data_IF_225056862868
#
_entry.id   IF_225056862868
#
_cell.length_a   1.000
_cell.length_b   1.000
_cell.length_c   1.000
_cell.angle_alpha   90.00
_cell.angle_beta   90.00
_cell.angle_gamma   90.00
#
_symmetry.space_group_name_H-M   'P 1'
#
loop_
_entity.id
_entity.type
_entity.pdbx_description
1 polymer ?
#
# COMPACT_ATOMS: atom_id res chain seq x y z
N UNK A 1 8.40 -5.07 -16.33
CA UNK A 1 9.16 -4.47 -15.04
C UNK A 1 8.16 -3.77 -14.17
N UNK A 2 8.10 -3.73 -12.82
CA UNK A 2 7.24 -2.96 -12.27
C UNK A 2 6.92 -1.72 -12.85
N UNK A 3 6.29 -0.61 -12.66
CA UNK A 3 6.17 0.46 -12.52
C UNK A 3 6.46 1.54 -11.36
N UNK A 4 7.13 2.09 -11.01
CA UNK A 4 7.91 3.09 -10.52
C UNK A 4 7.05 4.71 -9.93
N UNK A 5 6.64 4.61 -9.06
CA UNK A 5 6.13 6.38 -8.91
C UNK A 5 6.67 7.10 -8.05
N UNK A 6 7.89 8.02 -8.32
CA UNK A 6 8.34 8.82 -7.11
C UNK A 6 7.07 9.65 -6.31
N UNK A 7 7.71 10.09 -5.07
CA UNK A 7 7.01 10.58 -3.98
C UNK A 7 7.54 11.33 -3.47
N UNK A 8 8.05 12.45 -3.19
CA UNK A 8 8.38 14.01 -2.63
C UNK A 8 8.04 13.15 -1.11
N UNK A 9 7.94 12.15 -0.47
CA UNK A 9 8.29 11.86 0.99
C UNK A 9 8.93 11.14 1.55
N UNK A 10 9.96 11.30 2.64
CA UNK A 10 10.53 10.75 3.21
C UNK A 10 10.55 9.47 3.36
N UNK A 11 10.70 8.06 3.62
CA UNK A 11 10.07 6.61 3.86
C UNK A 11 9.89 7.06 5.33
N UNK A 12 9.51 6.90 6.75
CA UNK A 12 9.58 6.65 8.27
C UNK A 12 9.29 4.89 8.24
N UNK A 13 10.58 4.67 9.07
CA UNK A 13 9.41 3.09 9.43
C UNK A 13 8.91 3.33 11.04
N UNK A 14 7.58 2.66 11.00
CA UNK A 14 7.21 2.50 12.29
C UNK A 14 8.45 1.49 12.96
N UNK A 15 8.67 2.31 14.35
CA UNK A 15 9.97 2.01 15.19
C UNK A 15 9.41 0.64 16.27
N UNK A 16 9.86 -0.40 15.75
CA UNK A 16 9.92 -1.40 16.61
C UNK A 16 8.76 -2.39 16.01
N UNK A 17 8.30 -2.24 14.86
CA UNK A 17 7.65 -2.93 13.65
C UNK A 17 8.29 -3.80 12.34
N UNK A 18 7.93 -4.29 12.06
CA UNK A 18 7.88 -4.29 10.38
C UNK A 18 7.42 -3.42 9.61
N UNK A 19 8.13 -3.09 8.87
CA UNK A 19 8.21 -2.31 7.78
C UNK A 19 6.58 -2.47 6.89
N UNK A 20 6.00 -1.63 6.51
CA UNK A 20 4.73 -1.64 5.88
C UNK A 20 4.56 -1.44 4.09
N UNK A 21 5.97 -1.07 4.00
CA UNK A 21 6.82 -0.77 2.52
C UNK A 21 7.99 -1.53 2.28
N UNK A 22 8.39 -2.62 1.71
CA UNK A 22 8.91 -3.24 1.86
C UNK A 22 10.15 -3.07 0.84
N UNK A 23 11.51 -3.72 0.82
CA UNK A 23 12.51 -3.78 -0.48
C UNK A 23 12.12 -5.04 -1.69
N UNK A 24 11.04 -5.09 -2.06
CA UNK A 24 11.05 -6.32 -2.64
C UNK A 24 10.63 -5.18 -4.25
N UNK A 25 11.03 -6.03 -5.46
CA UNK A 25 10.76 -5.89 -6.89
C UNK A 25 9.98 -6.81 -6.93
N UNK A 26 9.37 -7.95 -6.30
CA UNK A 26 7.90 -9.02 -6.99
C UNK A 26 6.92 -8.11 -7.11
N UNK A 27 6.11 -8.49 -8.18
CA UNK A 27 4.66 -8.41 -8.39
C UNK A 27 3.95 -8.67 -7.37
N UNK A 28 2.42 -8.42 -7.43
CA UNK A 28 1.47 -9.27 -6.21
C UNK A 28 0.31 -9.41 -7.42
N UNK A 29 -0.26 -10.85 -7.52
CA UNK A 29 -1.01 -11.00 -7.27
C UNK A 29 -2.51 -10.95 -6.83
N UNK A 30 -3.86 -10.31 -7.09
CA UNK A 30 -4.70 -9.84 -6.26
C UNK A 30 -5.12 -11.00 -5.49
N UNK A 31 -5.71 -12.67 -6.32
CA UNK A 31 -5.94 -14.09 -5.59
C UNK A 31 -4.90 -14.52 -4.69
N UNK A 32 -3.52 -13.53 -4.33
CA UNK A 32 -2.67 -14.20 -3.65
C UNK A 32 -2.90 -13.15 -2.06
N UNK A 33 -3.81 -12.44 -1.83
CA UNK A 33 -4.42 -11.73 -1.21
C UNK A 33 -4.94 -12.32 -0.16
N UNK A 34 -4.32 -13.21 1.38
CA UNK A 34 -5.03 -14.40 1.49
C UNK A 34 -5.65 -14.07 3.15
N UNK A 35 -5.59 -12.88 3.19
CA UNK A 35 -6.57 -11.74 4.48
C UNK A 35 -7.82 -11.89 4.32
N UNK A 36 -8.45 -12.38 5.25
CA UNK A 36 -9.81 -11.90 5.34
C UNK A 36 -10.09 -11.21 6.49
N UNK A 37 -9.82 -11.28 7.26
CA UNK A 37 -9.83 -10.40 8.53
C UNK A 37 -9.28 -9.36 9.00
N UNK A 38 -9.78 -8.10 9.50
CA UNK A 38 -8.94 -6.66 9.75
C UNK A 38 -8.11 -7.69 10.94
N UNK A 39 -6.92 -6.45 10.92
CA UNK A 39 -5.95 -6.62 11.96
C UNK A 39 -5.75 -5.46 12.71
N UNK A 40 -6.70 -5.35 13.91
CA UNK A 40 -6.38 -4.35 14.60
C UNK A 40 -4.43 -3.72 15.28
N UNK A 41 -3.97 -3.49 14.84
CA UNK A 41 -2.72 -3.73 14.71
C UNK A 41 -2.04 -2.59 15.06
N UNK A 42 -1.08 -1.96 15.74
CA UNK A 42 -0.21 -0.26 15.67
C UNK A 42 0.41 -0.50 13.94
N UNK A 43 0.77 -1.83 13.89
CA UNK A 43 1.44 -1.55 12.12
C UNK A 43 0.35 -1.24 11.21
N UNK A 44 -1.04 -1.87 11.13
CA UNK A 44 -1.89 -1.61 10.25
C UNK A 44 -2.49 -0.27 10.24
N UNK A 45 -2.78 0.14 11.83
CA UNK A 45 -2.91 1.29 11.72
C UNK A 45 -1.92 2.53 10.64
N UNK A 46 -0.78 2.57 11.49
CA UNK A 46 0.27 3.35 10.83
C UNK A 46 -0.03 3.05 9.30
N UNK A 47 0.33 1.84 8.48
CA UNK A 47 -0.04 1.46 7.50
C UNK A 47 -1.23 2.52 6.61
N UNK A 48 -2.45 2.44 7.21
CA UNK A 48 -3.94 3.17 6.74
C UNK A 48 -3.14 4.57 7.03
N UNK A 49 -2.81 5.31 7.81
CA UNK A 49 -2.27 6.57 7.66
C UNK A 49 -1.59 7.22 7.01
N UNK A 50 -0.49 6.18 6.55
CA UNK A 50 0.73 5.87 5.40
C UNK A 50 0.02 6.24 4.39
N UNK A 51 -0.45 5.32 3.87
CA UNK A 51 -1.89 5.54 2.51
C UNK A 51 -2.37 6.99 2.56
N UNK A 52 -3.05 7.18 3.56
CA UNK A 52 -3.76 8.82 3.35
C UNK A 52 -2.58 9.88 3.15
N UNK A 53 -1.34 9.64 3.51
CA UNK A 53 -0.55 10.71 3.46
C UNK A 53 0.05 10.44 2.03
N UNK A 54 0.21 9.02 1.39
CA UNK A 54 0.86 9.20 0.21
C UNK A 54 -0.63 9.70 -1.02
N UNK A 55 -1.39 9.41 -0.77
CA UNK A 55 -3.21 9.98 -1.41
C UNK A 55 -3.17 11.08 -1.59
N UNK A 56 -2.69 12.30 -0.38
CA UNK A 56 -2.86 13.69 -0.42
C UNK A 56 -1.63 13.96 -1.13
N UNK A 57 -0.57 13.99 -0.99
CA UNK A 57 1.06 14.04 -1.86
C UNK A 57 0.48 13.67 -3.35
N UNK A 58 0.27 12.69 -3.72
CA UNK A 58 -0.59 12.12 -4.85
C UNK A 58 -1.42 12.82 -5.68
N UNK A 59 -2.57 13.76 -4.83
CA UNK A 59 -3.45 14.22 -5.18
C UNK A 59 -4.16 12.95 -5.63
N UNK A 60 -4.43 11.91 -5.55
CA UNK A 60 -4.80 10.70 -6.06
C UNK A 60 -5.00 9.49 -5.34
N UNK A 61 -6.81 9.17 -4.95
CA UNK A 61 -7.16 7.90 -4.08
C UNK A 61 -6.46 6.60 -4.71
N UNK A 62 -6.05 6.32 -6.50
CA UNK A 62 -5.45 5.30 -6.38
C UNK A 62 -3.68 5.26 -6.18
N UNK A 63 -3.09 4.74 -5.49
CA UNK A 63 -2.18 4.82 -4.93
C UNK A 63 -0.94 3.06 -5.81
N UNK A 64 0.18 3.75 -6.68
CA UNK A 64 0.91 2.73 -6.72
C UNK A 64 1.22 1.72 -5.91
N UNK A 65 1.29 0.66 -6.23
CA UNK A 65 1.88 -0.40 -5.15
C UNK A 65 3.58 -0.30 -5.14
N UNK A 66 4.10 0.14 -5.76
CA UNK A 66 5.71 0.75 -5.86
C UNK A 66 6.59 2.13 -5.74
N UNK A 67 6.64 2.09 -4.78
CA UNK A 67 6.71 3.52 -4.53
C UNK A 67 8.24 4.03 -4.49
N UNK A 68 8.87 4.86 -5.06
CA UNK A 68 10.15 5.76 -5.13
C UNK A 68 10.11 6.78 -3.89
N UNK A 69 10.59 6.06 -2.65
CA UNK A 69 10.90 7.81 -1.46
C UNK A 69 12.69 8.27 -2.01
N UNK A 70 12.05 8.91 -2.37
CA UNK A 70 13.53 9.79 -2.71
C UNK A 70 15.00 8.99 -2.84
N UNK A 71 14.57 8.08 -3.81
CA UNK A 71 15.77 6.49 -4.03
C UNK A 71 15.55 5.81 -3.54
N UNK A 72 14.74 5.35 -2.34
CA UNK A 72 14.39 4.18 -1.76
C UNK A 72 13.69 3.51 -2.38
N UNK A 73 13.39 2.98 -3.31
CA UNK A 73 12.63 1.79 -4.04
C UNK A 73 12.09 0.24 -3.13
N UNK A 74 10.65 0.84 -2.71
CA UNK A 74 9.69 -0.46 -1.88
C UNK A 74 8.36 -0.65 -2.16
N UNK A 75 8.22 -1.67 -2.42
CA UNK A 75 6.69 -2.23 -2.55
C UNK A 75 5.89 -2.05 -1.35
N UNK A 76 4.50 -1.82 -1.22
CA UNK A 76 3.73 -1.78 -0.14
C UNK A 76 3.81 -3.60 0.12
N UNK A 77 3.55 -3.59 1.48
CA UNK A 77 3.68 -5.18 2.18
C UNK A 77 2.67 -5.72 1.71
N UNK A 78 2.16 -7.11 1.13
CA UNK A 78 1.32 -7.76 1.28
C UNK A 78 0.32 -8.13 1.98
N UNK A 79 1.01 -8.54 3.21
CA UNK A 79 0.19 -8.75 4.55
C UNK A 79 -0.57 -6.90 4.85
N UNK A 80 0.09 -6.31 4.36
CA UNK A 80 -1.03 -4.90 4.84
C UNK A 80 -1.65 -4.59 4.15
N UNK A 81 -1.83 -4.96 2.72
CA UNK A 81 -2.84 -4.60 1.55
C UNK A 81 -4.18 -5.80 1.99
N UNK A 82 -4.10 -6.80 1.77
CA UNK A 82 -4.90 -7.69 2.40
C UNK A 82 -5.62 -7.17 3.83
N UNK A 83 -4.75 -7.05 4.72
CA UNK A 83 -6.00 -6.76 6.17
C UNK A 83 -6.65 -5.23 5.89
N UNK A 84 -5.72 -4.41 4.64
CA UNK A 84 -7.13 -2.93 4.61
C UNK A 84 -7.62 -3.14 3.71
N UNK A 85 -8.05 -4.16 2.95
CA UNK A 85 -8.91 -4.83 1.92
C UNK A 85 -10.05 -5.13 3.11
N UNK A 86 -9.70 -6.17 3.54
CA UNK A 86 -10.76 -6.57 4.57
C UNK A 86 -11.43 -6.08 6.17
N UNK A 87 -10.42 -4.46 6.07
CA UNK A 87 -11.06 -3.90 7.10
C UNK A 87 -12.04 -2.34 6.32
N UNK A 88 -11.96 -2.71 5.37
CA UNK A 88 -12.89 -1.70 4.03
C UNK A 88 -11.99 -0.26 3.80
N UNK A 89 -10.81 -0.10 4.08
CA UNK A 89 -9.78 0.95 3.90
C UNK A 89 -9.02 0.82 2.44
N UNK A 90 -9.43 -0.04 1.78
CA UNK A 90 -9.07 -0.47 0.47
C UNK A 90 -10.13 -0.86 -0.56
N UNK A 91 -10.44 -0.44 -2.19
CA UNK A 91 -11.02 -1.41 -2.63
C UNK A 91 -10.27 -2.70 -2.78
N UNK A 92 -10.80 -3.68 -3.20
CA UNK A 92 -10.38 -5.05 -3.60
C UNK A 92 -9.62 -4.73 -4.81
N UNK A 93 -8.22 -4.78 -4.49
CA UNK A 93 -7.25 -4.66 -5.97
C UNK A 93 -7.64 -5.93 -6.87
N UNK A 94 -7.51 -4.89 -8.39
CA UNK A 94 -7.53 -5.79 -9.65
C UNK A 94 -6.58 -6.17 -10.37
N UNK A 95 -6.19 -7.17 -10.88
CA UNK A 95 -4.79 -7.48 -11.25
C UNK A 95 -4.97 -6.75 -13.11
N UNK A 96 -3.69 -5.59 -13.50
CA UNK A 96 -3.19 -5.62 -15.15
C UNK A 96 -2.49 -6.57 -15.20
N UNK A 97 -1.85 -6.73 -16.24
CA UNK A 97 -0.86 -7.62 -17.16
C UNK A 97 -0.21 -8.31 -16.27
N UNK A 98 0.94 -7.48 -15.34
CA UNK A 98 1.83 -8.03 -14.49
C UNK A 98 1.39 -8.25 -12.90
N UNK A 99 -0.01 -8.30 -12.23
CA UNK A 99 -0.64 -8.14 -10.75
C UNK A 99 -1.07 -7.00 -11.03
N UNK A 100 -1.36 -6.95 -9.81
CA UNK A 100 -1.51 -5.48 -8.94
C UNK A 100 -1.29 -4.30 -8.83
N UNK A 101 -1.30 -2.89 -9.64
CA UNK A 101 -0.59 -2.13 -10.25
C UNK A 101 -0.85 -1.12 -9.21
N UNK A 102 -2.20 -1.09 -8.56
CA UNK A 102 -2.40 0.10 -8.12
C UNK A 102 -3.32 -0.30 -6.48
N UNK A 103 -3.16 0.20 -5.64
CA UNK A 103 -4.43 -0.03 -4.36
C UNK A 103 -5.32 1.44 -4.22
N UNK A 104 -6.79 1.38 -4.06
CA UNK A 104 -7.54 2.45 -4.27
C UNK A 104 -7.95 2.75 -2.78
N UNK A 105 -7.95 3.44 -2.26
CA UNK A 105 -8.55 4.13 -1.01
C UNK A 105 -10.51 4.16 -0.88
N UNK A 106 -10.72 3.42 -0.32
CA UNK A 106 -12.60 3.51 -0.03
C UNK A 106 -12.77 5.63 0.48
N UNK A 107 -13.36 5.57 -0.59
CA UNK A 107 -13.39 7.37 0.07
C UNK A 107 -14.44 7.63 0.92
N UNK A 108 -14.42 8.79 1.66
CA UNK A 108 -15.50 9.66 2.51
C UNK A 108 -15.94 10.29 1.22
N UNK A 109 -16.68 11.14 0.80
CA UNK A 109 -16.65 12.68 0.50
C UNK A 109 -17.17 13.43 1.80
N UNK A 110 -16.03 14.10 2.03
CA UNK A 110 -16.83 15.56 3.28
C UNK A 110 -15.93 16.59 2.87
#
# INVERSE_FOLDING_TARGET
MPEWTTVPLEYEAASGQSDVFVKAASPIDAASLSKTTPAPTARQAYFHEYLKRISWHLGSRSIPIFLDFNGDRRRMDKGCIGHAVAAGVLKPPVNGPDGISHVELVGSQT
#
